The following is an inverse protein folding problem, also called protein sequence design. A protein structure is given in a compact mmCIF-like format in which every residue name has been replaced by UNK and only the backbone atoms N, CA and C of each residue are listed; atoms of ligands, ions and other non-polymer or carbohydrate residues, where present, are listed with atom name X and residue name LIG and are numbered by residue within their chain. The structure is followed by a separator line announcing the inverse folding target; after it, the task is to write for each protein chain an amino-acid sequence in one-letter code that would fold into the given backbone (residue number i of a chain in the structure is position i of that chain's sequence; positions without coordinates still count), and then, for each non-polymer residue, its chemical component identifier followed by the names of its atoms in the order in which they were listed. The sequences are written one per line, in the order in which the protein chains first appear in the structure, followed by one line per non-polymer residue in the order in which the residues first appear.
data_IF_690009023278
#
_entry.id   IF_690009023278
#
_cell.length_a   1.000
_cell.length_b   1.000
_cell.length_c   1.000
_cell.angle_alpha   90.00
_cell.angle_beta   90.00
_cell.angle_gamma   90.00
#
_symmetry.space_group_name_H-M   'P 1'
#
loop_
_entity.id
_entity.type
_entity.pdbx_description
1 polymer ?
#
# COMPACT_ATOMS: atom_id res chain seq x y z
N UNK A 1 5.44 -54.84 -23.59
CA UNK A 1 6.46 -53.60 -23.29
C UNK A 1 7.61 -53.78 -22.84
N UNK A 2 8.79 -54.16 -23.19
CA UNK A 2 9.92 -54.62 -22.73
C UNK A 2 10.68 -53.25 -22.00
N UNK A 3 10.70 -52.63 -20.98
CA UNK A 3 11.65 -51.78 -20.37
C UNK A 3 12.45 -51.78 -20.39
N UNK A 4 13.91 -51.07 -21.17
CA UNK A 4 15.06 -51.61 -21.70
C UNK A 4 15.67 -51.15 -20.07
N UNK A 5 16.62 -52.46 -19.25
CA UNK A 5 17.73 -52.32 -18.39
C UNK A 5 18.21 -51.24 -18.37
N UNK A 6 18.57 -50.47 -19.22
CA UNK A 6 19.40 -49.29 -19.78
C UNK A 6 18.84 -48.29 -18.99
N UNK A 7 17.62 -48.46 -18.87
CA UNK A 7 17.19 -46.42 -18.21
C UNK A 7 17.40 -46.97 -16.55
N UNK A 8 17.70 -47.99 -15.89
CA UNK A 8 17.49 -48.02 -14.80
C UNK A 8 19.50 -47.87 -14.23
N UNK A 9 20.32 -47.48 -15.58
CA UNK A 9 21.99 -47.68 -15.21
C UNK A 9 22.21 -46.00 -14.86
N UNK A 10 20.92 -45.41 -15.94
CA UNK A 10 21.72 -44.01 -15.78
C UNK A 10 21.08 -43.03 -14.69
N UNK A 11 20.75 -43.84 -13.65
CA UNK A 11 20.07 -43.19 -12.15
C UNK A 11 21.37 -43.18 -11.21
N UNK A 12 22.16 -44.20 -11.98
CA UNK A 12 22.97 -44.49 -10.21
C UNK A 12 24.43 -43.91 -10.84
N UNK A 13 24.60 -42.98 -12.09
CA UNK A 13 26.00 -42.07 -12.27
C UNK A 13 25.39 -40.75 -11.52
N UNK A 14 24.77 -40.34 -10.92
CA UNK A 14 25.10 -38.64 -10.51
C UNK A 14 25.11 -39.03 -8.99
N UNK A 15 25.17 -40.40 -8.08
CA UNK A 15 25.45 -39.97 -6.73
C UNK A 15 27.06 -40.36 -6.09
N UNK A 16 27.83 -39.73 -7.16
CA UNK A 16 29.23 -40.23 -6.84
C UNK A 16 30.61 -38.84 -6.77
N UNK A 17 30.00 -37.88 -6.26
CA UNK A 17 31.26 -36.91 -6.31
C UNK A 17 31.39 -37.32 -4.69
N UNK A 18 32.86 -37.55 -4.18
CA UNK A 18 33.82 -37.85 -3.10
C UNK A 18 33.86 -36.19 -2.58
N UNK A 19 33.60 -36.56 -1.17
CA UNK A 19 34.05 -35.13 -0.53
C UNK A 19 35.59 -35.32 -0.67
N UNK A 20 35.56 -33.87 -1.44
CA UNK A 20 37.03 -33.53 -1.35
C UNK A 20 37.07 -32.62 -0.04
N UNK A 21 37.86 -33.03 0.85
CA UNK A 21 38.27 -32.12 1.99
C UNK A 21 38.82 -30.66 1.56
N UNK A 22 37.82 -29.33 1.69
CA UNK A 22 38.19 -28.16 1.68
C UNK A 22 38.06 -27.61 2.74
N UNK A 23 38.91 -27.35 3.84
CA UNK A 23 38.85 -26.36 4.65
C UNK A 23 37.93 -24.83 4.18
N UNK A 24 36.95 -25.39 4.51
CA UNK A 24 35.77 -24.28 4.18
C UNK A 24 36.27 -23.35 5.22
N UNK A 25 36.72 -22.41 4.98
CA UNK A 25 36.77 -20.87 5.76
C UNK A 25 35.21 -20.30 6.31
N UNK A 26 34.91 -20.76 7.89
CA UNK A 26 33.49 -20.38 7.99
C UNK A 26 32.96 -19.24 8.07
N UNK A 27 32.23 -18.67 6.80
CA UNK A 27 31.71 -17.67 6.77
C UNK A 27 29.93 -18.10 7.03
N UNK A 28 29.79 -18.17 8.04
CA UNK A 28 29.00 -18.21 8.97
C UNK A 28 27.45 -17.47 8.08
N UNK A 29 26.75 -18.04 7.02
CA UNK A 29 25.02 -17.68 6.52
C UNK A 29 24.27 -17.46 7.95
N UNK A 30 24.69 -16.66 8.88
CA UNK A 30 23.54 -16.33 9.47
C UNK A 30 22.81 -15.28 9.44
N UNK A 31 21.28 -15.85 9.64
CA UNK A 31 20.07 -14.98 9.67
C UNK A 31 20.63 -14.13 11.35
N UNK A 32 20.72 -12.66 11.37
CA UNK A 32 20.50 -12.22 12.52
C UNK A 32 19.63 -11.57 12.45
N UNK A 33 18.98 -11.98 13.64
CA UNK A 33 17.70 -10.54 14.63
C UNK A 33 18.67 -9.66 15.12
N UNK A 34 18.22 -8.79 15.03
CA UNK A 34 19.36 -7.18 15.42
C UNK A 34 18.11 -6.50 16.04
N UNK A 35 17.78 -6.01 17.10
CA UNK A 35 17.06 -5.86 18.08
C UNK A 35 17.11 -4.43 17.83
N UNK A 36 15.51 -3.88 17.52
CA UNK A 36 15.26 -2.42 17.54
C UNK A 36 14.32 -1.77 18.28
N UNK A 37 14.12 -0.65 18.39
CA UNK A 37 12.86 -0.20 19.34
C UNK A 37 11.38 -0.59 19.49
N UNK A 38 11.03 -0.87 17.66
CA UNK A 38 9.83 -1.69 17.56
C UNK A 38 9.84 -2.59 16.54
N UNK A 39 9.72 -3.49 16.95
CA UNK A 39 9.94 -4.63 15.89
C UNK A 39 11.26 -5.07 15.66
N UNK A 40 11.70 -6.52 15.52
CA UNK A 40 13.04 -6.43 15.55
C UNK A 40 13.41 -6.68 14.61
N UNK A 41 14.72 -5.95 13.84
CA UNK A 41 14.91 -5.95 12.72
C UNK A 41 15.62 -7.09 12.03
N UNK A 42 15.43 -7.21 10.69
CA UNK A 42 15.88 -8.47 10.12
C UNK A 42 17.17 -8.91 9.39
N UNK A 43 18.47 -8.70 9.77
CA UNK A 43 19.77 -8.60 8.74
C UNK A 43 19.60 -9.96 7.69
N UNK A 44 19.25 -9.83 6.48
CA UNK A 44 19.00 -10.75 5.55
C UNK A 44 20.46 -10.84 4.61
N UNK A 45 21.48 -11.60 5.06
CA UNK A 45 22.82 -11.12 4.36
C UNK A 45 23.00 -12.27 3.26
N UNK A 46 22.14 -13.01 2.96
CA UNK A 46 21.75 -13.53 1.59
C UNK A 46 21.36 -12.81 0.22
N UNK A 47 22.18 -12.65 -0.86
CA UNK A 47 22.41 -11.75 -1.81
C UNK A 47 22.41 -10.11 -1.40
N UNK A 48 23.29 -10.24 -0.81
CA UNK A 48 24.02 -8.49 0.05
C UNK A 48 25.63 -8.58 -0.72
N UNK A 49 25.56 -8.07 -1.64
CA UNK A 49 26.93 -7.33 -2.13
C UNK A 49 27.94 -7.20 -1.04
N UNK A 50 29.50 -7.62 -0.82
CA UNK A 50 30.03 -7.46 0.40
C UNK A 50 30.76 -6.17 0.51
N UNK A 51 30.69 -5.44 -0.21
CA UNK A 51 30.63 -3.95 -0.74
C UNK A 51 29.92 -2.85 0.20
N UNK A 52 28.24 -3.59 0.32
CA UNK A 52 27.14 -2.82 0.97
C UNK A 52 26.46 -3.62 2.32
N UNK A 53 27.52 -4.76 2.58
CA UNK A 53 26.68 -5.12 4.10
C UNK A 53 26.79 -4.64 5.25
N UNK A 54 27.81 -3.43 5.40
CA UNK A 54 27.97 -2.97 6.40
C UNK A 54 26.70 -1.52 6.68
N UNK A 55 26.20 -1.18 5.31
CA UNK A 55 25.30 -0.09 5.45
C UNK A 55 23.76 -1.15 5.21
N UNK A 56 24.19 -1.87 4.40
CA UNK A 56 22.90 -3.45 4.51
C UNK A 56 22.12 -3.08 6.06
N UNK A 57 23.07 -3.87 6.84
CA UNK A 57 23.16 -4.25 8.37
C UNK A 57 22.83 -2.89 8.92
N UNK A 58 23.00 -1.96 8.60
CA UNK A 58 22.70 -0.84 9.76
C UNK A 58 20.92 -0.41 9.23
N UNK A 59 20.66 -0.33 7.86
CA UNK A 59 19.25 -0.25 7.43
C UNK A 59 18.50 -1.21 8.39
N UNK A 60 19.01 -2.64 8.17
CA UNK A 60 18.44 -3.79 8.28
C UNK A 60 18.02 -3.97 9.81
N UNK A 61 18.67 -2.80 10.67
CA UNK A 61 18.49 -2.82 12.40
C UNK A 61 17.09 -2.67 12.48
N UNK A 62 16.35 -1.80 11.60
CA UNK A 62 15.27 -1.07 11.91
C UNK A 62 14.29 -1.75 10.87
N UNK A 63 12.84 -1.82 11.66
CA UNK A 63 11.68 -2.22 10.65
C UNK A 63 11.02 -0.61 10.65
N UNK A 64 12.31 0.24 10.06
CA UNK A 64 11.66 1.86 9.84
C UNK A 64 11.94 2.54 8.73
N UNK A 65 10.82 2.88 7.65
CA UNK A 65 11.10 3.89 6.78
C UNK A 65 10.99 5.42 7.09
N UNK A 66 12.22 5.95 6.48
CA UNK A 66 11.86 7.76 6.18
C UNK A 66 12.75 8.33 5.15
N UNK A 67 12.11 9.38 4.44
CA UNK A 67 12.97 10.28 3.47
C UNK A 67 13.45 11.17 3.86
N UNK A 68 13.98 11.25 5.35
CA UNK A 68 14.61 12.09 5.28
C UNK A 68 14.89 13.74 5.51
N UNK A 69 13.53 13.90 5.45
CA UNK A 69 12.84 15.08 5.40
C UNK A 69 13.10 15.90 6.68
N UNK A 70 13.46 17.29 7.15
CA UNK A 70 13.52 17.64 8.13
C UNK A 70 11.97 17.83 8.81
N UNK A 71 11.69 16.98 9.65
CA UNK A 71 10.64 17.94 10.46
C UNK A 71 10.76 16.18 11.54
N UNK A 72 11.59 15.56 12.03
CA UNK A 72 11.14 14.51 13.00
C UNK A 72 12.54 13.80 12.90
N UNK A 73 13.20 14.28 13.86
CA UNK A 73 14.39 13.16 14.66
C UNK A 73 13.56 12.40 15.99
N UNK A 74 13.59 11.27 15.88
CA UNK A 74 13.37 10.42 16.83
C UNK A 74 14.38 10.71 18.18
N UNK A 75 13.66 11.90 18.57
CA UNK A 75 14.65 12.20 20.36
C UNK A 75 15.57 11.33 20.55
N UNK A 76 15.61 9.91 20.32
CA UNK A 76 16.64 8.70 21.04
C UNK A 76 17.50 8.75 19.86
N UNK A 77 17.28 8.63 18.65
CA UNK A 77 18.42 8.35 17.64
C UNK A 77 19.40 9.69 16.99
N UNK A 78 20.46 9.52 17.59
CA UNK A 78 21.78 10.81 17.42
C UNK A 78 22.34 9.94 16.33
N UNK A 79 22.02 10.66 14.94
CA UNK A 79 22.81 10.60 13.78
C UNK A 79 23.13 9.35 12.75
N UNK A 80 21.70 8.56 12.86
CA UNK A 80 21.91 7.51 12.16
C UNK A 80 20.08 6.79 11.49
N UNK A 81 19.30 7.42 10.67
CA UNK A 81 18.11 6.81 10.24
C UNK A 81 18.56 5.89 9.28
N UNK A 82 17.59 5.12 8.88
CA UNK A 82 17.98 4.03 7.14
C UNK A 82 17.64 4.81 6.51
N UNK A 83 17.21 5.90 5.65
CA UNK A 83 17.27 6.96 5.13
C UNK A 83 18.76 7.25 4.75
N UNK A 84 19.65 7.75 5.57
CA UNK A 84 20.75 7.93 5.67
C UNK A 84 21.90 7.05 5.28
N UNK A 85 21.88 5.97 5.91
CA UNK A 85 22.24 4.56 5.94
C UNK A 85 22.19 4.47 3.94
N UNK A 86 20.81 4.47 3.87
CA UNK A 86 20.93 4.43 2.14
C UNK A 86 21.50 5.34 1.30
N UNK A 87 21.32 6.22 2.14
CA UNK A 87 22.00 7.30 0.81
C UNK A 87 23.34 7.28 0.59
N UNK A 88 24.53 6.40 1.85
CA UNK A 88 25.20 5.81 1.67
C UNK A 88 25.54 4.55 0.95
N UNK A 89 24.81 3.92 1.00
CA UNK A 89 24.71 2.74 0.15
C UNK A 89 24.63 3.21 -1.03
N UNK A 90 23.62 4.29 -1.87
CA UNK A 90 23.69 4.50 -2.79
C UNK A 90 24.88 5.12 -4.11
N UNK A 91 25.26 5.59 -2.95
CA UNK A 91 27.11 6.24 -3.31
C UNK A 91 28.13 5.54 -3.52
N UNK A 92 27.87 4.19 -3.11
CA UNK A 92 28.91 2.92 -3.24
C UNK A 92 28.53 2.12 -4.56
N UNK A 93 27.21 2.04 -4.46
CA UNK A 93 26.46 0.51 -5.22
C UNK A 93 26.18 0.89 -6.71
N UNK A 94 26.65 -0.62 -7.67
CA UNK A 94 25.93 -0.60 -8.89
C UNK A 94 24.50 0.03 -9.23
N UNK A 95 23.95 0.18 -10.26
CA UNK A 95 22.16 0.00 -10.46
C UNK A 95 21.94 -1.68 -9.98
N UNK A 96 22.83 -2.44 -10.97
CA UNK A 96 23.02 -3.90 -10.59
C UNK A 96 22.54 -4.29 -9.08
N UNK A 97 23.86 -3.97 -7.98
CA UNK A 97 23.38 -4.22 -6.58
C UNK A 97 22.58 -4.37 -6.19
N UNK A 98 21.81 -2.71 -6.33
CA UNK A 98 20.44 -2.11 -5.95
C UNK A 98 19.56 -3.01 -6.55
N UNK A 99 19.51 -3.38 -7.50
CA UNK A 99 18.42 -4.54 -7.92
C UNK A 99 18.89 -5.75 -7.32
N UNK A 100 19.41 -6.51 -7.34
CA UNK A 100 19.94 -7.67 -6.09
C UNK A 100 19.24 -7.30 -4.94
N UNK A 101 19.01 -6.12 -3.90
CA UNK A 101 18.91 -6.14 -3.02
C UNK A 101 17.36 -5.43 -2.95
N UNK A 102 16.06 -5.58 -4.04
CA UNK A 102 15.02 -5.59 -4.41
C UNK A 102 14.38 -7.28 -3.91
N UNK A 103 15.30 -8.19 -3.77
CA UNK A 103 15.00 -9.26 -2.85
C UNK A 103 15.72 -9.92 -2.07
N UNK A 104 15.95 -8.90 -0.93
CA UNK A 104 16.10 -8.80 0.43
C UNK A 104 14.86 -9.17 1.37
N UNK A 105 15.10 -10.06 2.01
CA UNK A 105 13.87 -10.52 3.27
C UNK A 105 13.58 -9.41 3.90
N UNK A 106 14.53 -8.00 4.74
CA UNK A 106 14.52 -6.92 4.86
C UNK A 106 13.29 -6.48 4.02
N UNK A 107 11.99 -5.97 4.62
CA UNK A 107 11.21 -5.50 3.87
C UNK A 107 11.69 -3.64 3.68
N UNK A 108 12.43 -3.08 4.44
CA UNK A 108 12.93 -1.93 4.71
C UNK A 108 13.92 -1.59 3.33
N UNK A 109 14.84 -2.71 3.44
CA UNK A 109 16.35 -2.83 2.56
C UNK A 109 15.39 -3.22 0.83
N UNK A 110 14.32 -4.07 1.14
CA UNK A 110 13.60 -4.17 -0.11
C UNK A 110 12.74 -2.92 -0.84
N UNK A 111 12.34 -2.04 0.02
CA UNK A 111 11.40 -1.29 -0.08
C UNK A 111 12.44 0.03 -0.89
N UNK A 112 13.94 0.53 0.30
CA UNK A 112 14.01 1.67 -0.46
C UNK A 112 14.68 1.19 -1.89
N UNK A 113 15.39 -0.13 -1.73
CA UNK A 113 16.00 -0.54 -3.09
C UNK A 113 15.02 -0.61 -4.23
N UNK A 114 13.68 -0.96 -4.21
CA UNK A 114 12.71 -0.71 -5.52
C UNK A 114 12.34 1.03 -5.14
N UNK A 115 12.01 1.49 -4.79
CA UNK A 115 12.43 2.84 -5.32
C UNK A 115 13.32 3.56 -5.60
N UNK A 116 14.72 3.52 -5.44
CA UNK A 116 15.52 3.56 -6.20
C UNK A 116 16.13 3.32 -7.36
N UNK A 117 15.65 2.03 -7.83
CA UNK A 117 15.08 1.32 -8.91
C UNK A 117 14.34 1.57 -9.71
N UNK A 118 13.44 2.03 -9.21
CA UNK A 118 12.32 2.11 -10.00
C UNK A 118 12.10 3.75 -10.52
N UNK A 119 12.89 4.88 -9.98
CA UNK A 119 13.44 6.21 -10.39
C UNK A 119 14.41 5.64 -11.32
N UNK A 120 15.52 5.22 -11.39
CA UNK A 120 16.42 5.29 -12.24
C UNK A 120 15.71 3.88 -14.10
N UNK A 121 14.91 3.29 -13.48
CA UNK A 121 14.23 2.56 -14.69
C UNK A 121 12.41 2.35 -14.25
N UNK A 122 11.80 3.25 -14.65
CA UNK A 122 10.62 3.78 -14.55
C UNK A 122 9.05 2.35 -14.97
N UNK A 123 9.76 1.54 -16.24
CA UNK A 123 9.43 0.51 -16.54
C UNK A 123 9.10 -0.44 -15.65
N UNK A 124 10.17 -0.52 -14.86
CA UNK A 124 9.54 -1.63 -13.43
C UNK A 124 8.64 -1.27 -12.55
N UNK A 125 8.49 -0.02 -12.42
CA UNK A 125 7.23 0.52 -11.07
C UNK A 125 6.10 -0.51 -11.03
N UNK A 126 5.42 -1.03 -12.30
CA UNK A 126 4.28 -1.37 -11.99
C UNK A 126 4.64 -3.01 -11.25
N UNK A 127 5.53 -3.61 -12.04
CA UNK A 127 6.15 -4.65 -11.09
C UNK A 127 6.53 -4.65 -9.74
N UNK A 128 7.56 -3.93 -9.37
CA UNK A 128 7.79 -3.88 -8.49
C UNK A 128 6.17 -3.28 -7.10
N UNK A 129 5.05 -2.63 -7.61
CA UNK A 129 4.23 -2.35 -6.74
C UNK A 129 3.62 -3.46 -6.71
N UNK A 130 3.27 -4.52 -7.54
CA UNK A 130 2.61 -5.93 -7.90
C UNK A 130 2.90 -6.84 -7.09
N UNK A 131 4.63 -6.76 -6.69
CA UNK A 131 5.11 -7.47 -5.57
C UNK A 131 5.48 -7.58 -4.62
N UNK A 132 5.39 -6.02 -3.81
CA UNK A 132 5.07 -5.42 -2.93
C UNK A 132 3.23 -5.54 -2.12
N UNK A 133 2.78 -5.50 -3.30
CA UNK A 133 1.58 -5.53 -2.64
C UNK A 133 1.30 -7.23 -2.31
N UNK A 134 2.03 -8.06 -2.03
CA UNK A 134 1.92 -9.46 -2.08
C UNK A 134 2.69 -9.60 -0.78
N UNK A 135 3.25 -8.80 -0.26
CA UNK A 135 4.63 -8.55 1.24
C UNK A 135 2.95 -8.28 2.03
N UNK A 136 3.19 -9.37 3.41
CA UNK A 136 2.43 -9.01 4.41
C UNK A 136 3.09 -8.52 5.27
N UNK A 137 4.00 -7.78 5.29
CA UNK A 137 5.20 -7.18 6.34
C UNK A 137 4.44 -5.85 6.47
N UNK A 138 4.35 -5.22 7.64
CA UNK A 138 4.16 -3.73 7.27
C UNK A 138 5.53 -3.36 8.46
N UNK A 139 5.43 -1.89 7.61
CA UNK A 139 7.07 -0.84 8.00
C UNK A 139 6.87 -0.23 8.94
N UNK A 140 7.58 0.38 9.82
CA UNK A 140 6.86 1.67 10.84
C UNK A 140 7.31 2.57 9.83
N UNK A 141 6.35 3.70 9.79
CA UNK A 141 6.85 4.57 8.60
C UNK A 141 6.43 6.37 9.19
N UNK A 142 7.54 6.73 8.72
CA UNK A 142 6.90 8.53 9.66
C UNK A 142 7.25 9.20 8.41
N UNK A 143 6.71 9.55 7.67
CA UNK A 143 6.49 10.03 5.96
C UNK A 143 5.37 11.06 6.06
N UNK A 144 6.40 12.74 6.51
CA UNK A 144 5.28 13.58 6.90
C UNK A 144 4.75 13.37 7.83
N UNK A 145 3.38 13.63 7.56
CA UNK A 145 2.19 13.69 8.45
C UNK A 145 1.46 11.89 8.71
N UNK A 146 2.19 11.48 8.14
CA UNK A 146 1.97 9.70 7.64
C UNK A 146 2.29 9.37 8.66
N UNK A 147 2.35 9.07 9.81
CA UNK A 147 3.05 8.42 11.02
C UNK A 147 1.91 6.51 11.73
N UNK A 148 2.49 5.80 11.26
CA UNK A 148 2.31 3.98 11.49
C UNK A 148 2.76 2.94 10.63
N UNK A 149 2.09 1.91 11.11
CA UNK A 149 2.76 0.45 10.77
C UNK A 149 1.62 0.68 9.13
N UNK A 150 2.74 0.57 8.16
CA UNK A 150 2.27 1.09 6.86
C UNK A 150 2.62 -0.26 6.18
N UNK A 151 1.86 -1.13 4.91
CA UNK A 151 2.45 -1.71 4.11
C UNK A 151 3.43 -1.09 2.81
N UNK A 152 4.40 -1.98 3.01
CA UNK A 152 5.48 -1.25 1.85
C UNK A 152 4.78 -0.69 0.33
N UNK A 153 3.74 -1.05 -0.11
CA UNK A 153 2.95 -1.15 -1.12
C UNK A 153 2.69 0.28 -1.30
N UNK A 154 2.02 0.48 -0.08
CA UNK A 154 1.26 1.93 0.06
C UNK A 154 2.04 2.85 -0.10
N UNK A 155 3.20 3.08 0.85
CA UNK A 155 4.82 3.83 0.95
C UNK A 155 5.18 4.19 -0.54
N UNK A 156 5.61 2.93 -1.07
CA UNK A 156 6.18 2.68 -2.71
C UNK A 156 4.93 3.55 -3.63
N UNK A 157 3.67 3.49 -3.52
CA UNK A 157 2.93 4.21 -4.44
C UNK A 157 3.14 5.27 -3.85
N UNK A 158 3.25 5.94 -2.75
CA UNK A 158 2.74 7.52 -2.34
C UNK A 158 4.15 8.07 -2.87
N UNK A 159 5.08 7.72 -2.83
CA UNK A 159 6.53 8.07 -3.27
C UNK A 159 6.56 8.71 -4.99
N UNK A 160 5.73 7.22 -5.46
CA UNK A 160 5.49 7.50 -6.63
C UNK A 160 4.87 8.46 -6.97
N UNK A 161 3.79 8.70 -6.65
CA UNK A 161 2.43 9.29 -6.63
C UNK A 161 3.16 10.89 -6.42
N UNK A 162 3.70 11.25 -5.56
CA UNK A 162 4.39 12.99 -5.14
C UNK A 162 5.92 13.04 -6.61
N UNK A 163 6.36 11.88 -6.85
CA UNK A 163 7.10 12.36 -7.84
C UNK A 163 6.39 12.81 -9.16
N UNK A 164 5.21 12.57 -8.90
CA UNK A 164 4.51 13.16 -10.41
C UNK A 164 3.94 14.52 -10.42
N UNK A 165 4.11 14.99 -11.05
CA UNK A 165 3.46 16.54 -11.18
C UNK A 165 1.53 16.33 -11.33
N UNK A 166 1.27 17.08 -10.26
CA UNK A 166 -0.70 17.09 -10.27
C UNK A 166 -1.09 17.00 -11.01
N UNK A 167 -0.76 18.12 -12.06
CA UNK A 167 -1.71 17.97 -13.66
C UNK A 167 -1.30 17.40 -14.54
N UNK A 168 0.06 17.09 -13.99
CA UNK A 168 -0.01 15.21 -14.99
C UNK A 168 -0.67 13.73 -14.70
N UNK A 169 -0.74 13.97 -13.72
CA UNK A 169 -1.45 12.21 -12.94
C UNK A 169 -2.33 11.71 -13.51
N UNK A 170 -3.68 12.53 -13.90
CA UNK A 170 -4.36 11.78 -14.76
C UNK A 170 -3.95 11.33 -16.29
N UNK A 171 -2.78 11.93 -16.79
CA UNK A 171 -2.54 11.53 -17.66
C UNK A 171 -1.30 10.34 -17.82
N UNK A 172 -0.26 10.62 -16.93
CA UNK A 172 0.57 9.26 -16.16
C UNK A 172 0.69 7.98 -16.43
N UNK A 173 1.22 7.16 -17.35
CA UNK A 173 0.89 5.86 -17.80
C UNK A 173 1.41 4.86 -17.06
N UNK A 174 2.68 4.96 -16.27
CA UNK A 174 2.86 4.27 -15.15
C UNK A 174 1.83 4.13 -13.32
N UNK A 175 1.49 5.28 -13.71
CA UNK A 175 0.14 5.71 -12.34
C UNK A 175 -1.32 4.90 -12.84
N UNK A 176 -1.11 5.36 -14.00
CA UNK A 176 -2.68 4.61 -14.34
C UNK A 176 -2.26 2.68 -14.32
N UNK A 177 -1.13 2.33 -14.58
CA UNK A 177 -0.98 1.01 -14.28
C UNK A 177 -0.52 0.20 -12.74
N UNK A 178 -0.28 1.67 -12.01
CA UNK A 178 -0.45 1.14 -10.38
C UNK A 178 -1.99 1.60 -9.72
N UNK A 179 -2.82 2.47 -10.54
CA UNK A 179 -4.26 2.24 -10.61
C UNK A 179 -4.85 0.96 -10.84
N UNK A 180 -4.49 0.64 -11.74
CA UNK A 180 -5.57 -0.46 -12.51
C UNK A 180 -4.84 -1.65 -11.64
N UNK A 181 -3.30 -1.95 -10.94
CA UNK A 181 -2.75 -2.78 -10.49
C UNK A 181 -3.55 -3.02 -8.69
N UNK A 182 -3.69 -1.65 -8.56
CA UNK A 182 -4.89 -1.33 -6.92
C UNK A 182 -6.23 -1.91 -7.17
N UNK A 183 -6.53 -1.55 -8.13
CA UNK A 183 -8.05 -1.52 -8.33
C UNK A 183 -8.46 -3.11 -8.29
N UNK A 184 -7.64 -3.95 -8.98
CA UNK A 184 -7.54 -5.49 -9.05
C UNK A 184 -7.30 -5.93 -7.79
N UNK A 185 -6.17 -5.36 -7.37
CA UNK A 185 -5.91 -6.31 -6.26
C UNK A 185 -6.64 -6.28 -4.85
N UNK A 186 -5.93 -7.25 -4.67
CA UNK A 186 -7.04 -8.25 -3.06
C UNK A 186 -6.53 -7.39 -1.61
N UNK A 187 -5.28 -6.81 -1.67
CA UNK A 187 -4.48 -6.46 -0.52
C UNK A 187 -3.86 -5.03 -0.84
N UNK A 188 -4.86 -4.36 -1.95
CA UNK A 188 -4.78 -2.44 -1.73
C UNK A 188 -5.02 -2.50 -0.64
N UNK A 189 -4.57 -1.77 0.24
CA UNK A 189 -5.28 -0.65 1.31
C UNK A 189 -6.21 0.28 0.47
N UNK A 190 -7.24 0.76 1.65
CA UNK A 190 -8.58 1.90 1.49
C UNK A 190 -7.84 3.29 0.74
N UNK A 191 -6.60 3.28 1.54
CA UNK A 191 -6.13 5.12 1.28
C UNK A 191 -5.49 4.87 -0.49
N UNK A 192 -5.11 3.90 -0.81
CA UNK A 192 -4.10 3.61 -2.06
C UNK A 192 -5.09 3.41 -2.92
N UNK A 193 -6.21 2.76 -2.59
CA UNK A 193 -7.59 2.20 -3.48
C UNK A 193 -8.19 4.01 -3.82
N UNK A 194 -8.21 5.01 -2.66
CA UNK A 194 -8.92 5.93 -2.33
C UNK A 194 -7.99 7.25 -3.53
N UNK A 195 -7.03 7.37 -3.51
CA UNK A 195 -6.14 7.29 -4.64
C UNK A 195 -5.89 7.20 -6.12
N UNK A 196 -6.43 6.20 -6.21
CA UNK A 196 -6.04 5.53 -7.39
C UNK A 196 -7.65 6.39 -8.42
N UNK A 197 -8.76 6.43 -7.34
CA UNK A 197 -9.80 6.68 -8.07
C UNK A 197 -10.14 8.17 -8.13
N UNK A 198 -9.22 8.96 -7.69
CA UNK A 198 -9.20 10.69 -7.33
C UNK A 198 -9.15 11.33 -8.44
N UNK A 199 -7.88 11.03 -9.54
CA UNK A 199 -7.64 11.57 -10.38
C UNK A 199 -8.40 11.43 -11.80
N UNK A 200 -9.37 10.32 -12.35
CA UNK A 200 -9.90 10.17 -13.40
C UNK A 200 -11.14 8.87 -13.19
N UNK A 201 -12.18 9.05 -14.30
CA UNK A 201 -13.00 8.39 -14.40
C UNK A 201 -12.45 7.09 -15.16
N UNK A 202 -12.80 5.85 -14.83
CA UNK A 202 -12.30 4.74 -15.53
C UNK A 202 -12.91 4.24 -16.47
N UNK A 203 -12.60 3.69 -17.70
CA UNK A 203 -13.64 3.06 -18.19
C UNK A 203 -14.33 1.89 -18.34
N UNK A 204 -15.38 1.57 -19.09
CA UNK A 204 -16.30 0.34 -18.78
C UNK A 204 -15.81 -1.15 -18.48
N UNK A 205 -14.76 -1.83 -18.84
CA UNK A 205 -13.99 -2.86 -18.38
C UNK A 205 -13.40 -3.10 -17.38
N UNK A 206 -13.37 -1.79 -15.84
CA UNK A 206 -13.71 -1.54 -14.67
C UNK A 206 -14.51 -1.66 -13.88
N UNK A 207 -16.01 -1.48 -14.71
CA UNK A 207 -17.00 -0.94 -13.96
C UNK A 207 -17.60 -2.33 -13.12
N UNK A 208 -17.28 -3.74 -13.58
CA UNK A 208 -17.95 -5.45 -12.67
C UNK A 208 -16.62 -5.13 -11.54
N UNK A 209 -16.03 -4.71 -11.62
CA UNK A 209 -14.58 -4.65 -10.20
C UNK A 209 -14.97 -3.70 -9.35
N UNK A 210 -15.41 -2.28 -9.72
CA UNK A 210 -15.86 -1.20 -8.66
C UNK A 210 -17.31 -1.65 -8.36
N UNK A 211 -17.98 -2.10 -9.05
CA UNK A 211 -19.16 -2.76 -8.45
C UNK A 211 -18.95 -4.31 -7.91
N UNK A 212 -18.04 -4.96 -7.87
CA UNK A 212 -18.09 -5.76 -6.76
C UNK A 212 -17.07 -5.02 -5.26
N UNK A 213 -16.67 -4.12 -5.99
CA UNK A 213 -15.81 -3.69 -4.12
C UNK A 213 -16.61 -2.15 -4.08
N UNK A 214 -17.49 -1.82 -4.29
CA UNK A 214 -18.64 -0.93 -3.78
C UNK A 214 -19.48 -2.13 -3.31
N UNK A 215 -20.34 -2.65 -3.93
CA UNK A 215 -21.52 -3.21 -3.21
C UNK A 215 -21.44 -4.31 -2.29
N UNK A 216 -20.65 -5.54 -2.63
CA UNK A 216 -20.06 -6.83 -2.38
C UNK A 216 -19.15 -6.22 -0.75
N UNK A 217 -18.01 -5.47 -1.26
CA UNK A 217 -16.83 -5.70 -0.11
C UNK A 217 -17.49 -3.77 0.75
N UNK A 218 -18.22 -3.38 0.18
CA UNK A 218 -18.64 -1.88 0.86
C UNK A 218 -18.02 -1.03 0.99
N UNK A 219 -16.86 -0.87 -0.30
CA UNK A 219 -16.10 -0.27 0.44
C UNK A 219 -16.54 1.66 0.28
N UNK A 220 -15.73 2.25 1.32
CA UNK A 220 -16.50 3.60 1.33
C UNK A 220 -16.14 4.76 0.26
N UNK A 221 -15.01 4.52 -0.07
CA UNK A 221 -14.57 4.81 -1.34
C UNK A 221 -14.62 4.93 -2.44
N UNK A 222 -15.52 3.69 -2.89
CA UNK A 222 -15.51 3.08 -4.50
C UNK A 222 -17.02 3.61 -4.40
N UNK A 223 -17.59 3.43 -2.97
CA UNK A 223 -18.91 4.12 -3.02
C UNK A 223 -19.17 5.54 -3.14
N UNK A 224 -18.11 6.31 -3.05
CA UNK A 224 -17.97 7.68 -2.99
C UNK A 224 -17.78 7.80 -4.42
N UNK A 225 -17.01 7.58 -5.27
CA UNK A 225 -16.38 7.24 -6.62
C UNK A 225 -17.60 7.37 -7.55
N UNK A 226 -18.27 6.04 -7.44
CA UNK A 226 -19.83 5.44 -8.35
C UNK A 226 -20.35 6.62 -7.64
N UNK A 227 -20.33 7.24 -6.37
CA UNK A 227 -21.77 8.40 -6.48
C UNK A 227 -21.12 9.83 -7.10
N UNK A 228 -20.38 10.19 -7.44
CA UNK A 228 -19.27 11.10 -8.30
C UNK A 228 -19.77 11.53 -9.63
N UNK A 229 -19.57 9.94 -10.37
CA UNK A 229 -19.38 9.64 -11.41
C UNK A 229 -20.16 9.13 -12.48
N UNK A 230 -20.86 8.03 -11.55
CA UNK A 230 -22.12 7.41 -12.25
C UNK A 230 -23.38 6.83 -11.33
N UNK A 231 -23.59 8.44 -10.49
CA UNK A 231 -25.14 8.16 -9.56
C UNK A 231 -26.48 8.14 -9.93
N UNK A 232 -26.30 8.09 -11.29
CA UNK A 232 -27.50 7.97 -11.80
C UNK A 232 -27.45 6.64 -12.36
N UNK A 233 -26.94 5.70 -12.73
CA UNK A 233 -26.91 4.39 -12.87
C UNK A 233 -26.70 3.79 -12.11
N UNK A 234 -26.48 4.04 -11.08
CA UNK A 234 -26.44 3.10 -9.76
C UNK A 234 -27.47 3.63 -8.80
N UNK A 235 -28.30 4.32 -8.86
CA UNK A 235 -29.06 5.33 -8.10
C UNK A 235 -29.25 4.49 -7.03
N UNK A 236 -30.47 3.97 -6.63
CA UNK A 236 -31.07 2.76 -5.86
C UNK A 236 -29.90 1.96 -5.43
N UNK A 237 -29.18 1.42 -6.01
CA UNK A 237 -28.22 0.09 -5.29
C UNK A 237 -27.04 1.30 -4.56
N UNK A 238 -26.50 2.27 -4.67
CA UNK A 238 -25.66 3.61 -3.93
C UNK A 238 -26.45 3.87 -2.92
N UNK A 239 -27.86 4.59 -3.15
CA UNK A 239 -28.45 5.06 -1.59
C UNK A 239 -28.72 3.07 -1.06
N UNK A 240 -29.34 2.54 -1.33
CA UNK A 240 -29.20 1.07 -0.50
C UNK A 240 -27.69 0.55 0.43
N UNK A 241 -26.53 0.59 -0.28
CA UNK A 241 -25.15 0.51 -0.06
C UNK A 241 -24.34 1.31 0.90
N UNK A 242 -24.90 2.55 0.69
CA UNK A 242 -24.29 3.82 1.65
C UNK A 242 -24.74 3.50 2.98
N UNK A 243 -26.86 3.75 2.95
CA UNK A 243 -27.32 2.96 4.21
C UNK A 243 -26.88 1.89 4.69
N UNK A 244 -26.55 0.88 4.65
CA UNK A 244 -25.72 -0.18 4.63
C UNK A 244 -24.57 -0.22 5.62
N UNK A 245 -23.44 0.74 4.65
CA UNK A 245 -22.64 0.96 5.32
C UNK A 245 -22.23 1.84 6.38
N UNK A 246 -23.36 2.82 6.23
CA UNK A 246 -23.47 3.75 7.41
C UNK A 246 -24.10 3.07 9.09
N UNK A 247 -25.26 2.49 8.56
CA UNK A 247 -25.41 1.40 9.78
C UNK A 247 -24.92 0.87 10.27
N UNK A 248 -23.95 -0.13 9.26
CA UNK A 248 -22.63 -0.84 10.03
C UNK A 248 -21.47 -0.36 10.98
N UNK A 249 -21.50 1.32 10.59
CA UNK A 249 -20.25 2.00 10.87
C UNK A 249 -20.63 2.91 12.04
N UNK A 250 -21.75 3.04 12.63
CA UNK A 250 -22.57 3.48 13.02
C UNK A 250 -22.20 4.04 14.65
N UNK A 251 -21.70 2.62 15.72
CA UNK A 251 -21.11 2.50 16.73
C UNK A 251 -19.44 2.57 16.67
N UNK A 252 -18.70 3.09 15.77
CA UNK A 252 -17.25 3.03 15.73
C UNK A 252 -17.26 4.32 16.10
N UNK A 253 -16.30 4.29 17.08
CA UNK A 253 -16.39 5.54 17.47
C UNK A 253 -15.24 6.64 16.65
N UNK A 254 -14.67 6.09 16.30
CA UNK A 254 -13.60 6.06 15.05
C UNK A 254 -14.07 7.44 13.80
N UNK A 255 -13.20 8.32 13.51
CA UNK A 255 -13.54 9.57 13.03
C UNK A 255 -13.37 9.38 11.57
N UNK A 256 -13.60 8.17 10.91
CA UNK A 256 -13.99 7.92 9.08
C UNK A 256 -14.21 9.08 8.41
N UNK A 257 -13.88 10.09 8.10
CA UNK A 257 -13.39 11.31 6.89
C UNK A 257 -14.95 10.62 5.63
N UNK A 258 -14.34 9.17 5.35
CA UNK A 258 -15.50 8.79 4.38
C UNK A 258 -17.09 8.93 5.09
N UNK A 259 -17.32 8.65 6.07
CA UNK A 259 -18.76 8.38 6.97
C UNK A 259 -19.15 9.79 6.53
N UNK A 260 -18.86 10.73 7.04
CA UNK A 260 -19.05 12.17 6.96
C UNK A 260 -19.45 12.27 5.75
N UNK A 261 -18.77 12.37 4.89
CA UNK A 261 -19.21 12.71 3.33
C UNK A 261 -20.01 11.80 2.48
N UNK A 262 -19.88 10.41 3.20
CA UNK A 262 -20.96 9.49 2.95
C UNK A 262 -22.37 9.68 3.02
N UNK A 263 -22.75 10.63 4.67
CA UNK A 263 -24.06 11.14 5.13
C UNK A 263 -24.50 12.03 4.01
N UNK A 264 -23.50 13.47 3.90
CA UNK A 264 -23.54 13.96 2.59
C UNK A 264 -24.39 14.15 0.74
N UNK A 265 -23.37 12.64 0.59
CA UNK A 265 -23.79 12.15 -0.54
C UNK A 265 -25.25 11.55 -0.27
N UNK A 266 -25.37 10.57 0.45
CA UNK A 266 -26.73 10.45 1.46
C UNK A 266 -28.12 11.27 0.93
N UNK A 267 -28.05 12.30 1.96
CA UNK A 267 -28.94 13.87 1.72
C UNK A 267 -28.46 13.78 0.41
N UNK A 268 -28.02 13.98 -0.34
CA UNK A 268 -28.24 14.14 -1.90
C UNK A 268 -29.27 13.51 -2.69
N UNK A 269 -29.38 12.23 -2.26
CA UNK A 269 -30.34 11.48 -3.06
C UNK A 269 -32.14 12.12 -2.84
N UNK A 270 -32.16 13.29 -1.76
CA UNK A 270 -33.49 13.94 -1.33
C UNK A 270 -34.70 12.76 -1.25
N UNK A 271 -34.21 11.61 -0.97
CA UNK A 271 -35.23 10.39 -0.46
C UNK A 271 -35.87 10.34 1.01
N UNK A 272 -37.24 11.19 1.39
CA UNK A 272 -37.98 11.22 2.05
C UNK A 272 -37.57 10.11 3.37
N UNK A 273 -37.74 8.96 2.87
CA UNK A 273 -37.34 7.63 3.45
C UNK A 273 -36.09 7.37 4.28
N UNK A 274 -35.13 8.41 3.65
CA UNK A 274 -33.96 8.33 4.92
C UNK A 274 -34.13 8.96 6.03
N UNK A 275 -35.28 9.71 5.74
CA UNK A 275 -35.26 11.21 7.17
C UNK A 275 -35.02 10.77 8.32
N UNK A 276 -35.65 9.64 9.04
CA UNK A 276 -35.45 9.33 10.35
C UNK A 276 -34.03 8.71 10.42
N UNK A 277 -33.00 8.27 9.58
CA UNK A 277 -32.03 7.29 9.05
C UNK A 277 -30.49 8.60 9.73
N UNK A 278 -31.25 9.81 8.67
CA UNK A 278 -30.39 10.95 8.82
C UNK A 278 -30.39 11.31 10.07
N UNK A 279 -31.54 11.86 10.21
CA UNK A 279 -31.88 12.70 12.08
C UNK A 279 -30.84 11.57 12.51
N UNK A 280 -30.61 10.24 13.01
CA UNK A 280 -29.81 9.61 13.98
C UNK A 280 -28.72 9.67 13.82
N UNK A 281 -28.31 10.05 12.69
CA UNK A 281 -26.93 10.27 12.03
C UNK A 281 -26.18 11.80 12.14
N UNK A 282 -26.82 12.01 12.22
CA UNK A 282 -26.62 14.12 12.23
C UNK A 282 -26.60 14.30 14.25
N UNK A 283 -27.69 13.65 14.74
CA UNK A 283 -27.79 14.41 16.25
C UNK A 283 -26.16 13.30 16.67
N UNK A 284 -25.62 12.03 15.92
CA UNK A 284 -24.70 11.85 16.52
C UNK A 284 -23.47 12.09 16.20
N UNK A 285 -23.63 13.38 15.29
CA UNK A 285 -22.07 13.76 14.18
C UNK A 285 -22.02 15.34 14.46
N UNK A 286 -20.48 15.83 15.48
CA UNK A 286 -20.73 16.83 15.83
C UNK A 286 -20.09 17.95 14.75
N UNK A 287 -19.62 17.49 13.95
CA UNK A 287 -18.91 17.49 12.95
C UNK A 287 -19.78 18.66 11.66
N UNK A 288 -20.98 17.59 11.39
CA UNK A 288 -21.94 18.02 9.94
C UNK A 288 -23.28 19.22 10.75
N UNK A 289 -23.18 18.98 12.45
CA UNK A 289 -24.39 20.11 12.60
C UNK A 289 -24.59 21.07 12.54
N UNK A 290 -23.72 22.20 12.31
CA UNK A 290 -23.74 23.18 12.00
C UNK A 290 -23.21 23.65 10.45
N UNK A 291 -23.29 23.01 9.66
CA UNK A 291 -22.05 23.50 8.39
C UNK A 291 -23.64 24.06 7.67
N UNK A 292 -23.51 25.01 6.77
CA UNK A 292 -24.32 25.66 6.03
C UNK A 292 -25.08 24.65 4.59
N UNK A 293 -24.49 24.11 4.42
CA UNK A 293 -24.30 22.71 3.22
C UNK A 293 -25.43 21.92 4.16
N UNK A 294 -24.92 21.30 4.82
CA UNK A 294 -25.93 20.65 5.52
C UNK A 294 -27.38 20.73 5.94
N UNK A 295 -27.24 22.36 6.40
CA UNK A 295 -28.92 22.82 6.78
C UNK A 295 -29.61 22.97 5.06
N UNK A 296 -29.49 23.40 3.99
CA UNK A 296 -29.76 23.11 2.77
C UNK A 296 -30.10 21.64 2.59
N UNK A 297 -29.17 20.72 2.58
CA UNK A 297 -29.46 19.43 2.77
C UNK A 297 -30.86 18.76 3.47
N UNK A 298 -30.73 19.16 4.56
CA UNK A 298 -31.89 18.38 5.98
C UNK A 298 -33.24 19.31 5.23
N UNK A 299 -33.39 20.93 4.75
CA UNK A 299 -34.77 20.89 4.14
C UNK A 299 -34.99 20.33 3.04
N UNK A 300 -34.64 19.37 2.23
CA UNK A 300 -34.52 18.88 0.74
C UNK A 300 -35.03 17.49 1.00
N UNK A 301 -34.64 16.84 2.27
CA UNK A 301 -35.04 15.89 2.74
C UNK A 301 -35.97 15.32 4.22
N UNK A 302 -36.79 17.00 4.14
CA UNK A 302 -38.28 17.41 4.75
C UNK A 302 -37.69 17.19 6.82
N UNK A 303 -36.22 17.39 6.52
CA UNK A 303 -35.72 17.11 8.26
C UNK A 303 -35.93 18.78 8.32
N UNK A 304 -36.30 19.31 9.31
CA UNK A 304 -36.80 20.91 9.77
C UNK A 304 -36.25 21.09 11.40
N UNK A 305 -35.11 20.62 12.15
CA UNK A 305 -34.83 20.64 13.02
C UNK A 305 -33.12 20.71 12.76
#
# INVERSE_FOLDING_TARGET
MRISLIFLLLLFIFFNCKKEDRKSDLYSTELVEVLGPKEKGLYDSLNVPANLRDEVKKISSFNYFDTGVLGHQNPNIEYATPFSEFEKLKKKATIKEIYQLTFNKNPVVTLYSYIEVADRIPKLTPLFYSRLLNLKKEIYSQNGCIIGDLPPSQIFYDEYLKNVNEDKQAKDLILRKLDSISIYGNNTTNYVLNQALRHRVYPEYFHNRLEELAFAKQNPYVLLYLTKHFREQYKDRLQKSIISYLEKTNDDSYEDFSKNTLILELMKFKNPDNKKLLEKLLENNFILKDDHEVNLLKKGNGITK
#
